data_IF_950995165401
#
_entry.id   IF_950995165401
#
_cell.length_a   1.000
_cell.length_b   1.000
_cell.length_c   1.000
_cell.angle_alpha   90.00
_cell.angle_beta   90.00
_cell.angle_gamma   90.00
#
_symmetry.space_group_name_H-M   'P 1'
#
loop_
_entity.id
_entity.type
_entity.pdbx_description
1 polymer ?
#
# COMPACT_ATOMS: atom_id res chain seq x y z
N UNK A 1 20.33 -7.92 35.68
CA UNK A 1 19.33 -8.62 35.90
C UNK A 1 18.32 -8.28 36.84
N UNK A 2 16.62 -8.50 36.78
CA UNK A 2 15.97 -8.46 35.29
C UNK A 2 15.29 -7.59 34.92
N UNK A 3 15.22 -6.69 33.76
CA UNK A 3 14.21 -5.83 33.56
C UNK A 3 13.86 -6.16 31.52
N UNK A 4 12.88 -6.79 31.88
CA UNK A 4 11.83 -6.94 30.38
C UNK A 4 11.06 -7.58 30.68
N UNK A 5 9.86 -7.99 31.12
CA UNK A 5 8.72 -8.60 31.34
C UNK A 5 7.56 -7.44 30.58
N UNK A 6 7.31 -6.53 30.87
CA UNK A 6 5.74 -5.91 31.10
C UNK A 6 5.44 -5.97 29.75
N UNK A 7 5.78 -5.89 28.74
CA UNK A 7 5.36 -6.01 27.42
C UNK A 7 4.95 -7.42 27.11
N UNK A 8 5.49 -8.80 26.95
CA UNK A 8 5.38 -9.82 26.83
C UNK A 8 3.68 -10.33 27.35
N UNK A 9 3.50 -9.78 28.83
CA UNK A 9 2.21 -9.79 29.35
C UNK A 9 1.02 -8.96 28.65
N UNK A 10 1.09 -7.75 28.16
CA UNK A 10 -0.17 -6.87 27.90
C UNK A 10 -0.24 -7.56 26.27
N UNK A 11 0.01 -8.14 25.61
CA UNK A 11 0.22 -8.73 24.14
C UNK A 11 -0.36 -9.76 23.91
N UNK A 12 0.43 -10.44 25.32
CA UNK A 12 -0.63 -11.93 25.51
C UNK A 12 -1.69 -11.84 25.90
N UNK A 13 -2.21 -11.38 26.61
CA UNK A 13 -3.23 -11.62 27.39
C UNK A 13 -4.49 -10.71 26.39
N UNK A 14 -3.62 -9.46 25.59
CA UNK A 14 -4.67 -9.04 24.51
C UNK A 14 -5.44 -10.14 23.14
N UNK A 15 -4.55 -11.39 23.25
CA UNK A 15 -4.86 -11.89 21.58
C UNK A 15 -5.01 -13.53 22.31
N UNK A 16 -5.92 -13.63 22.81
CA UNK A 16 -5.74 -15.60 22.97
C UNK A 16 -5.58 -15.54 21.13
N UNK A 17 -4.41 -16.48 20.93
CA UNK A 17 -4.37 -17.27 19.46
C UNK A 17 -5.26 -17.83 18.68
N UNK A 18 -5.69 -18.69 19.52
CA UNK A 18 -6.92 -19.39 19.29
C UNK A 18 -7.92 -18.96 18.26
N UNK A 19 -8.38 -17.58 19.03
CA UNK A 19 -9.57 -16.59 18.46
C UNK A 19 -9.05 -16.34 16.55
N UNK A 20 -7.96 -15.64 16.90
CA UNK A 20 -7.25 -15.47 15.44
C UNK A 20 -6.91 -16.55 14.61
N UNK A 21 -6.85 -17.95 14.92
CA UNK A 21 -6.60 -19.08 14.01
C UNK A 21 -7.80 -19.24 13.37
N UNK A 22 -9.10 -19.48 14.27
CA UNK A 22 -10.17 -19.97 14.59
C UNK A 22 -10.56 -18.84 12.92
N UNK A 23 -10.47 -17.47 13.76
CA UNK A 23 -10.74 -16.75 12.61
C UNK A 23 -10.34 -16.86 10.75
N UNK A 24 -9.21 -17.07 11.29
CA UNK A 24 -8.42 -17.62 9.83
C UNK A 24 -9.19 -18.56 9.23
N UNK A 25 -9.55 -19.36 10.16
CA UNK A 25 -9.97 -20.76 8.83
C UNK A 25 -11.33 -20.38 8.72
N UNK A 26 -12.09 -19.79 9.17
CA UNK A 26 -13.47 -19.02 9.07
C UNK A 26 -13.60 -18.32 8.06
N UNK A 27 -11.85 -17.59 7.92
CA UNK A 27 -12.03 -16.66 6.24
C UNK A 27 -11.75 -17.24 5.46
N UNK A 28 -11.08 -18.20 5.91
CA UNK A 28 -10.50 -19.46 4.59
C UNK A 28 -11.75 -20.27 4.02
N UNK A 29 -12.74 -20.82 4.67
CA UNK A 29 -13.71 -21.50 4.23
C UNK A 29 -14.70 -20.15 3.29
N UNK A 30 -14.88 -18.92 4.00
CA UNK A 30 -15.53 -17.51 3.58
C UNK A 30 -15.00 -17.45 1.77
N UNK A 31 -14.06 -17.44 1.66
CA UNK A 31 -13.20 -16.67 0.73
C UNK A 31 -12.92 -17.93 -0.24
N UNK A 32 -13.15 -19.52 -0.06
CA UNK A 32 -13.31 -20.62 -0.86
C UNK A 32 -14.21 -20.34 -1.32
N UNK A 33 -15.22 -20.11 -1.25
CA UNK A 33 -17.10 -20.58 -1.14
C UNK A 33 -17.38 -19.30 -2.02
N UNK A 34 -16.91 -17.65 -2.06
CA UNK A 34 -16.92 -16.47 -2.59
C UNK A 34 -16.01 -16.96 -3.57
N UNK A 35 -15.37 -17.47 -4.58
CA UNK A 35 -14.73 -17.82 -5.70
C UNK A 35 -15.70 -18.38 -6.62
N UNK A 36 -15.62 -18.27 -7.78
CA UNK A 36 -15.96 -18.68 -8.80
C UNK A 36 -16.15 -19.82 -9.57
N UNK A 37 -17.05 -20.50 -9.37
CA UNK A 37 -17.22 -22.22 -9.35
C UNK A 37 -18.35 -22.87 -10.71
N UNK A 38 -18.08 -23.67 -11.52
CA UNK A 38 -18.87 -23.91 -12.65
C UNK A 38 -20.34 -24.27 -12.49
N UNK A 39 -21.10 -24.87 -10.75
CA UNK A 39 -21.79 -25.65 -10.33
C UNK A 39 -22.95 -24.88 -9.93
N UNK A 40 -22.17 -23.83 -9.05
CA UNK A 40 -23.45 -23.57 -7.48
C UNK A 40 -22.55 -22.28 -7.41
N UNK A 41 -23.87 -21.35 -7.52
CA UNK A 41 -23.40 -19.74 -6.88
C UNK A 41 -23.29 -18.98 -5.96
N UNK A 42 -23.09 -20.28 -5.13
CA UNK A 42 -23.04 -19.45 -3.58
C UNK A 42 -22.19 -18.02 -3.30
N UNK A 43 -21.74 -17.48 -4.06
CA UNK A 43 -20.78 -16.02 -4.15
C UNK A 43 -20.88 -15.35 -2.56
N UNK A 44 -22.49 -15.14 -2.78
CA UNK A 44 -23.67 -13.75 -2.05
C UNK A 44 -22.98 -15.18 0.09
N UNK A 45 -23.35 -16.16 -0.36
CA UNK A 45 -23.22 -17.06 0.83
C UNK A 45 -21.69 -17.02 1.69
N UNK A 46 -20.51 -17.60 0.32
CA UNK A 46 -19.36 -17.14 0.40
C UNK A 46 -18.89 -15.81 1.31
N UNK A 47 -18.83 -15.06 0.41
CA UNK A 47 -18.95 -13.53 1.25
C UNK A 47 -19.54 -13.16 2.24
N UNK A 48 -21.02 -13.60 2.82
CA UNK A 48 -21.27 -13.56 3.96
C UNK A 48 -20.76 -14.14 5.17
N UNK A 49 -20.51 -15.12 4.95
CA UNK A 49 -19.40 -16.55 5.87
C UNK A 49 -18.14 -15.46 5.76
N UNK A 50 -17.14 -14.97 5.24
CA UNK A 50 -16.21 -14.19 5.53
C UNK A 50 -16.67 -12.76 6.43
N UNK A 51 -17.81 -12.05 6.12
CA UNK A 51 -17.32 -11.25 6.46
C UNK A 51 -18.54 -11.57 7.82
N UNK A 52 -19.33 -12.44 8.50
CA UNK A 52 -19.12 -12.72 9.71
C UNK A 52 -17.94 -13.29 10.65
N UNK A 53 -16.90 -14.13 9.76
CA UNK A 53 -15.83 -14.34 10.34
C UNK A 53 -15.10 -13.24 10.29
N UNK A 54 -15.17 -12.07 10.54
CA UNK A 54 -14.47 -10.81 10.36
C UNK A 54 -15.25 -10.48 10.91
N UNK A 55 -16.29 -10.16 11.65
CA UNK A 55 -17.60 -9.59 12.33
C UNK A 55 -16.86 -10.36 14.03
N UNK A 56 -16.82 -11.42 13.91
CA UNK A 56 -16.89 -12.02 15.22
C UNK A 56 -15.03 -12.09 15.58
N UNK A 57 -14.24 -12.00 14.61
CA UNK A 57 -12.99 -11.93 15.10
C UNK A 57 -13.34 -9.94 15.76
N UNK A 58 -13.81 -8.99 15.06
CA UNK A 58 -13.81 -7.89 15.71
C UNK A 58 -14.37 -8.03 16.63
N UNK A 59 -15.46 -8.40 17.23
CA UNK A 59 -16.58 -8.67 18.43
C UNK A 59 -15.30 -9.13 19.50
N UNK A 60 -14.90 -10.47 19.39
CA UNK A 60 -14.28 -11.39 20.09
C UNK A 60 -13.27 -10.18 20.80
N UNK A 61 -12.42 -9.31 19.92
CA UNK A 61 -11.29 -8.38 20.02
C UNK A 61 -11.33 -7.27 20.50
N UNK A 62 -13.09 -6.82 20.58
CA UNK A 62 -14.01 -5.80 21.15
C UNK A 62 -14.44 -5.42 22.46
N UNK A 63 -14.82 -7.52 22.43
CA UNK A 63 -15.23 -7.25 23.99
C UNK A 63 -14.36 -7.44 24.77
N UNK A 64 -13.21 -7.72 24.48
CA UNK A 64 -11.78 -7.81 25.58
C UNK A 64 -10.87 -7.08 26.36
N UNK A 65 -11.30 -5.74 25.14
CA UNK A 65 -10.65 -4.22 25.36
C UNK A 65 -11.68 -3.51 24.64
N UNK A 66 -12.64 -2.98 25.68
CA UNK A 66 -13.90 -1.78 25.12
C UNK A 66 -13.38 -0.35 25.37
N UNK A 67 -11.89 -0.28 26.36
CA UNK A 67 -11.59 1.37 26.13
C UNK A 67 -10.42 1.71 24.68
N UNK A 68 -10.25 0.41 24.23
CA UNK A 68 -9.26 0.18 22.76
C UNK A 68 -9.33 -0.06 21.74
N UNK A 69 -11.14 0.54 21.28
CA UNK A 69 -11.95 0.23 19.93
C UNK A 69 -11.62 1.15 19.08
N UNK A 70 -10.98 0.97 17.59
CA UNK A 70 -10.90 1.99 16.95
C UNK A 70 -11.73 2.58 16.67
N UNK A 71 -11.58 4.13 15.73
CA UNK A 71 -12.83 4.98 15.17
C UNK A 71 -13.61 3.82 14.26
N UNK A 72 -14.89 4.57 14.38
CA UNK A 72 -15.85 4.25 13.61
C UNK A 72 -15.27 4.44 12.00
N UNK A 73 -14.72 5.48 11.91
CA UNK A 73 -14.13 5.57 10.65
C UNK A 73 -12.71 4.44 9.98
N UNK A 74 -12.22 3.79 11.35
CA UNK A 74 -11.49 2.74 10.64
C UNK A 74 -11.90 1.21 10.55
N UNK A 75 -13.16 1.10 11.36
CA UNK A 75 -14.09 -0.15 10.44
C UNK A 75 -14.97 0.27 9.17
N UNK A 76 -15.16 1.36 9.33
CA UNK A 76 -15.70 1.66 7.40
C UNK A 76 -14.60 1.90 6.43
N UNK A 77 -13.51 2.02 6.51
CA UNK A 77 -12.60 1.55 5.97
C UNK A 77 -11.84 0.38 5.37
N UNK A 78 -11.78 -0.12 6.71
CA UNK A 78 -11.54 -1.60 7.06
C UNK A 78 -12.23 -2.51 6.53
N UNK A 79 -13.83 -2.27 6.51
CA UNK A 79 -14.83 -3.23 5.88
C UNK A 79 -15.08 -2.76 4.42
N UNK A 80 -15.03 -1.67 3.75
CA UNK A 80 -14.24 -1.38 2.58
C UNK A 80 -13.39 -2.05 1.74
N UNK A 81 -12.19 -2.09 2.08
CA UNK A 81 -11.11 -2.34 1.94
C UNK A 81 -11.41 -3.82 1.32
N UNK A 82 -11.82 -4.57 2.26
CA UNK A 82 -11.46 -6.59 2.46
C UNK A 82 -12.76 -6.62 1.77
N UNK A 83 -14.50 -6.23 1.96
CA UNK A 83 -15.35 -6.23 1.03
C UNK A 83 -15.08 -6.09 -0.36
N UNK A 84 -13.94 -4.84 -1.12
CA UNK A 84 -13.84 -4.73 -2.23
C UNK A 84 -12.67 -5.87 -2.49
N UNK A 85 -11.68 -6.14 -2.33
CA UNK A 85 -10.32 -6.82 -2.13
C UNK A 85 -11.09 -8.30 -2.47
N UNK A 86 -12.25 -8.76 -1.76
CA UNK A 86 -13.06 -10.21 -2.06
C UNK A 86 -13.74 -10.13 -3.21
N UNK A 87 -14.30 -8.42 -3.59
CA UNK A 87 -15.08 -8.62 -5.24
C UNK A 87 -14.03 -8.66 -5.86
N UNK A 88 -12.81 -8.19 -6.01
CA UNK A 88 -11.77 -7.93 -7.13
C UNK A 88 -11.92 -9.37 -7.49
N UNK A 89 -11.26 -10.41 -6.73
CA UNK A 89 -10.57 -11.53 -6.68
C UNK A 89 -12.18 -12.91 -6.87
N UNK A 90 -13.50 -12.05 -7.03
CA UNK A 90 -14.88 -13.02 -7.05
C UNK A 90 -15.13 -13.07 -8.39
N UNK A 91 -15.47 -11.55 -8.77
CA UNK A 91 -15.61 -11.19 -9.76
C UNK A 91 -15.12 -11.69 -11.32
N UNK A 92 -16.35 -12.04 -11.90
CA UNK A 92 -16.15 -12.67 -13.51
C UNK A 92 -15.50 -11.60 -14.51
N UNK A 93 -16.03 -10.03 -14.56
CA UNK A 93 -15.92 -9.21 -15.14
C UNK A 93 -14.38 -8.92 -15.15
N UNK A 94 -13.31 -8.66 -15.90
CA UNK A 94 -12.02 -7.89 -15.34
C UNK A 94 -12.46 -6.55 -15.04
N UNK A 95 -13.00 -5.50 -16.04
CA UNK A 95 -13.30 -4.21 -15.67
C UNK A 95 -13.57 -4.09 -14.03
N UNK A 96 -14.73 -4.44 -13.51
CA UNK A 96 -15.11 -4.38 -12.62
C UNK A 96 -14.17 -4.99 -11.47
N UNK A 97 -13.56 -6.01 -11.30
CA UNK A 97 -13.09 -6.30 -10.91
C UNK A 97 -12.05 -5.52 -10.32
N UNK A 98 -11.01 -4.95 -11.41
CA UNK A 98 -10.26 -3.40 -11.57
C UNK A 98 -11.12 -2.32 -10.45
N UNK A 99 -12.26 -1.71 -10.84
CA UNK A 99 -12.69 -1.03 -10.22
C UNK A 99 -13.08 -1.06 -9.11
N UNK A 100 -13.14 -2.57 -8.32
CA UNK A 100 -13.30 -2.92 -7.09
C UNK A 100 -12.25 -2.28 -6.24
N UNK A 101 -10.47 -2.78 -7.46
CA UNK A 101 -9.56 -2.74 -6.94
C UNK A 101 -9.18 -1.09 -6.32
N UNK A 102 -9.55 -0.23 -7.52
CA UNK A 102 -9.55 0.82 -7.03
C UNK A 102 -9.87 1.43 -5.35
N UNK A 103 -11.39 0.84 -5.70
CA UNK A 103 -12.03 1.47 -4.38
C UNK A 103 -11.29 0.60 -3.12
N UNK A 104 -10.30 -0.43 -3.31
CA UNK A 104 -9.54 -1.51 -2.01
C UNK A 104 -8.35 -0.21 -1.74
N UNK A 105 -7.81 0.44 -2.84
CA UNK A 105 -6.92 1.31 -2.82
C UNK A 105 -7.46 2.55 -2.28
N UNK A 106 -8.51 3.16 -2.36
CA UNK A 106 -8.92 4.32 -2.12
C UNK A 106 -8.93 4.05 -0.53
N UNK A 107 -9.79 2.71 -0.26
CA UNK A 107 -9.94 2.68 1.31
C UNK A 107 -8.43 2.56 2.10
N UNK A 108 -7.65 2.13 1.62
CA UNK A 108 -6.00 1.96 2.23
C UNK A 108 -5.76 3.12 2.30
N UNK A 109 -5.85 4.44 1.53
CA UNK A 109 -5.44 6.08 2.02
C UNK A 109 -6.41 6.13 2.80
N UNK A 110 -7.65 5.96 3.12
CA UNK A 110 -8.60 6.47 4.25
C UNK A 110 -7.69 5.50 5.18
N UNK A 111 -7.11 4.67 5.53
CA UNK A 111 -6.37 3.82 6.51
C UNK A 111 -4.81 4.86 7.03
N UNK A 112 -4.48 5.19 5.78
CA UNK A 112 -3.17 5.82 5.84
C UNK A 112 -3.31 7.01 6.43
N UNK A 113 -4.48 7.43 6.14
CA UNK A 113 -4.73 9.19 6.75
C UNK A 113 -5.33 8.96 8.35
N UNK A 114 -5.98 8.35 8.64
CA UNK A 114 -6.29 7.62 10.27
C UNK A 114 -4.79 7.38 11.17
N UNK A 115 -3.43 6.92 10.45
CA UNK A 115 -3.03 6.67 10.58
C UNK A 115 -1.52 8.19 11.02
N UNK A 116 -1.85 8.96 10.61
CA UNK A 116 -1.66 10.04 9.98
C UNK A 116 -0.24 10.07 9.18
N UNK A 117 -0.07 8.99 8.25
CA UNK A 117 0.42 9.26 7.07
C UNK A 117 0.10 9.84 5.76
N UNK A 118 0.03 11.09 5.71
CA UNK A 118 -1.01 11.63 4.47
C UNK A 118 0.24 11.86 3.36
N UNK A 119 1.63 11.65 3.58
CA UNK A 119 2.36 11.65 2.03
C UNK A 119 1.87 10.27 1.37
N UNK A 120 1.66 9.22 2.55
CA UNK A 120 1.51 7.48 1.90
C UNK A 120 0.15 7.33 1.52
N UNK A 121 -0.67 8.19 2.25
CA UNK A 121 -1.98 8.53 1.74
C UNK A 121 -2.17 8.57 0.09
N UNK A 122 -1.70 9.96 -0.14
CA UNK A 122 -1.86 10.92 -1.52
C UNK A 122 -0.96 9.88 -2.11
N UNK A 123 0.37 9.74 -1.90
CA UNK A 123 0.90 8.92 -2.69
C UNK A 123 0.39 7.42 -3.41
N UNK A 124 -0.32 7.04 -2.48
CA UNK A 124 -1.18 5.65 -2.63
C UNK A 124 -2.11 6.24 -3.65
N UNK A 125 -3.15 7.24 -3.55
CA UNK A 125 -4.16 7.70 -5.02
C UNK A 125 -3.77 8.44 -6.08
N UNK A 126 -2.53 9.29 -6.17
CA UNK A 126 -1.94 9.48 -7.34
C UNK A 126 -1.28 8.34 -8.00
N UNK A 127 0.00 7.77 -7.63
CA UNK A 127 0.63 6.69 -8.49
C UNK A 127 -0.56 4.93 -8.54
N UNK A 128 -0.77 4.55 -7.40
CA UNK A 128 -1.94 3.65 -7.49
C UNK A 128 -3.02 3.70 -8.40
N UNK A 129 -4.26 4.29 -7.47
CA UNK A 129 -5.31 4.13 -8.18
C UNK A 129 -5.54 5.44 -9.23
N UNK A 130 -4.68 6.47 -9.78
CA UNK A 130 -4.18 7.47 -10.48
C UNK A 130 -3.44 6.62 -11.67
N UNK A 131 -1.94 6.81 -11.97
CA UNK A 131 -1.86 6.24 -12.93
C UNK A 131 -1.76 5.05 -13.04
N UNK A 132 -1.13 4.09 -12.32
CA UNK A 132 -1.42 2.55 -12.43
C UNK A 132 -2.43 1.47 -12.78
N UNK A 133 -3.58 1.87 -12.03
CA UNK A 133 -4.63 1.24 -12.31
C UNK A 133 -5.67 1.98 -13.38
N UNK A 134 -5.64 3.16 -13.39
CA UNK A 134 -6.90 4.05 -15.02
C UNK A 134 -5.66 3.46 -15.96
N UNK A 135 -4.48 3.22 -16.18
CA UNK A 135 -3.72 2.44 -16.87
C UNK A 135 -3.99 1.22 -17.43
N UNK A 136 -4.07 0.40 -16.33
CA UNK A 136 -4.50 -1.29 -16.32
C UNK A 136 -6.21 -1.24 -17.12
N UNK A 137 -6.91 -0.58 -16.42
CA UNK A 137 -7.87 -0.42 -16.92
C UNK A 137 -8.20 -0.21 -18.53
N UNK A 138 -7.65 0.77 -18.88
CA UNK A 138 -7.22 1.32 -20.13
C UNK A 138 -7.19 0.04 -21.20
N UNK A 139 -5.97 -0.37 -20.44
CA UNK A 139 -5.71 -1.82 -21.36
C UNK A 139 -6.59 -3.21 -21.41
N UNK A 140 -6.97 -3.20 -19.92
CA UNK A 140 -8.28 -4.56 -19.80
C UNK A 140 -9.50 -3.86 -20.84
N UNK A 141 -9.91 -2.59 -20.85
CA UNK A 141 -10.83 -2.31 -21.89
C UNK A 141 -10.80 -2.07 -23.13
N UNK A 142 -9.69 -2.24 -23.64
CA UNK A 142 -9.04 -2.31 -25.15
C UNK A 142 -8.62 -3.94 -25.64
N UNK A 143 -8.52 -4.80 -24.35
CA UNK A 143 -8.48 -6.07 -24.52
C UNK A 143 -9.52 -6.86 -24.83
N UNK A 144 -10.33 -6.20 -24.01
CA UNK A 144 -11.72 -7.17 -23.77
C UNK A 144 -12.62 -7.05 -25.42
N UNK A 145 -13.05 -8.06 -26.19
CA UNK A 145 -13.86 -7.87 -26.97
C UNK A 145 -14.54 -6.73 -27.50
N UNK A 146 -15.36 -6.25 -28.12
CA UNK A 146 -16.79 -5.76 -28.21
C UNK A 146 -17.30 -6.93 -28.92
N UNK A 147 -18.47 -7.30 -28.19
CA UNK A 147 -19.61 -8.08 -28.10
C UNK A 147 -20.49 -8.28 -29.51
N UNK A 148 -20.01 -8.99 -30.54
CA UNK A 148 -20.39 -9.08 -31.48
C UNK A 148 -21.84 -9.56 -31.33
N UNK A 149 -22.81 -8.86 -32.10
CA UNK A 149 -24.37 -8.98 -31.90
C UNK A 149 -24.96 -10.16 -31.88
N UNK A 150 -24.25 -10.85 -32.45
CA UNK A 150 -24.76 -12.59 -32.13
C UNK A 150 -24.56 -13.49 -31.39
N UNK A 151 -23.31 -12.90 -30.54
CA UNK A 151 -22.49 -13.94 -29.63
C UNK A 151 -22.74 -13.08 -27.96
N UNK A 152 -23.86 -13.79 -27.48
CA UNK A 152 -23.92 -13.70 -26.21
C UNK A 152 -22.17 -13.86 -25.23
N UNK A 153 -21.61 -12.48 -24.19
CA UNK A 153 -20.71 -12.68 -24.15
C UNK A 153 -19.90 -13.44 -23.42
N UNK A 154 -19.22 -14.88 -24.23
CA UNK A 154 -19.28 -16.11 -23.97
C UNK A 154 -17.21 -15.63 -23.29
N UNK A 155 -17.09 -15.36 -22.28
CA UNK A 155 -16.09 -15.48 -21.25
C UNK A 155 -15.66 -16.79 -21.31
N UNK A 156 -14.34 -16.76 -22.26
CA UNK A 156 -13.44 -18.03 -22.32
C UNK A 156 -13.67 -18.91 -20.99
N UNK A 157 -13.92 -20.00 -20.47
CA UNK A 157 -13.79 -20.77 -19.70
C UNK A 157 -12.59 -20.90 -18.96
N UNK A 158 -11.74 -20.41 -19.31
CA UNK A 158 -10.43 -20.33 -18.21
C UNK A 158 -10.58 -18.86 -17.54
N UNK A 159 -11.23 -17.75 -17.99
CA UNK A 159 -11.17 -16.81 -17.33
C UNK A 159 -12.61 -16.61 -16.37
N UNK A 160 -13.70 -17.48 -16.54
CA UNK A 160 -15.17 -17.54 -15.86
C UNK A 160 -14.81 -18.18 -14.60
N UNK A 161 -13.74 -19.79 -14.52
CA UNK A 161 -13.54 -20.56 -13.50
C UNK A 161 -12.55 -20.67 -13.11
N UNK A 162 -12.35 -20.79 -11.20
CA UNK A 162 -11.10 -20.89 -11.08
C UNK A 162 -10.17 -22.03 -11.49
N UNK A 163 -9.00 -22.36 -11.48
CA UNK A 163 -9.05 -23.69 -11.75
C UNK A 163 -8.23 -24.92 -10.71
N UNK A 164 -7.99 -23.80 -9.44
CA UNK A 164 -7.80 -24.85 -8.16
C UNK A 164 -8.15 -23.56 -6.92
N UNK A 165 -9.82 -23.24 -6.50
CA UNK A 165 -9.81 -22.50 -5.75
C UNK A 165 -9.50 -22.80 -4.13
N UNK A 166 -9.55 -24.18 -3.84
CA UNK A 166 -9.37 -24.44 -2.66
C UNK A 166 -7.78 -24.72 -2.19
N UNK A 167 -6.88 -25.04 -3.35
CA UNK A 167 -5.00 -24.84 -2.92
C UNK A 167 -5.19 -23.75 -2.81
N UNK A 168 -5.11 -22.63 -3.73
CA UNK A 168 -4.80 -21.43 -3.60
C UNK A 168 -5.54 -20.81 -2.44
N UNK A 169 -6.94 -20.67 -1.83
CA UNK A 169 -7.33 -20.30 -0.34
C UNK A 169 -6.25 -21.30 0.63
N UNK A 170 -6.38 -22.47 0.67
CA UNK A 170 -5.64 -23.13 1.92
C UNK A 170 -4.13 -22.65 2.03
N UNK A 171 -3.30 -22.35 0.88
CA UNK A 171 -1.89 -21.80 0.61
C UNK A 171 -1.93 -20.44 1.31
N UNK A 172 -3.02 -19.52 0.69
CA UNK A 172 -3.42 -18.09 1.24
C UNK A 172 -3.62 -17.80 2.86
N UNK A 173 -4.42 -18.59 3.32
CA UNK A 173 -4.43 -18.59 4.68
C UNK A 173 -3.08 -19.53 5.39
N UNK A 174 -2.99 -20.26 5.11
CA UNK A 174 -1.47 -20.94 6.01
C UNK A 174 -0.42 -19.69 5.83
N UNK A 175 -0.23 -19.19 4.94
CA UNK A 175 0.79 -18.16 4.94
C UNK A 175 0.35 -17.09 5.63
N UNK A 176 -0.73 -16.79 5.60
CA UNK A 176 -1.31 -15.68 6.83
C UNK A 176 -1.17 -16.01 8.15
N UNK A 177 -1.22 -17.21 8.34
CA UNK A 177 -1.50 -17.70 9.70
C UNK A 177 -0.02 -17.83 9.71
N UNK A 178 0.82 -18.11 9.09
CA UNK A 178 2.19 -18.34 9.52
C UNK A 178 2.60 -16.39 10.33
N UNK A 179 2.29 -15.63 9.02
CA UNK A 179 2.71 -14.13 9.25
C UNK A 179 2.14 -13.79 10.34
N UNK A 180 0.64 -14.34 10.92
CA UNK A 180 0.16 -13.81 11.96
C UNK A 180 1.12 -14.17 13.57
N UNK A 181 1.34 -15.25 13.09
CA UNK A 181 2.22 -16.20 14.03
C UNK A 181 3.58 -15.56 14.74
N UNK A 182 4.77 -15.06 13.15
CA UNK A 182 5.53 -14.46 13.52
C UNK A 182 5.04 -13.13 14.10
N UNK A 183 4.00 -12.33 13.87
CA UNK A 183 3.97 -10.93 14.20
C UNK A 183 3.87 -10.88 15.70
N UNK A 184 2.72 -12.10 16.08
CA UNK A 184 2.66 -12.27 17.56
C UNK A 184 3.51 -12.62 18.33
N UNK A 185 4.10 -13.61 17.80
CA UNK A 185 5.45 -14.99 18.79
C UNK A 185 7.01 -14.04 18.27
N UNK A 186 7.02 -13.62 17.38
CA UNK A 186 8.63 -13.01 16.96
C UNK A 186 8.64 -12.12 16.19
N UNK A 187 9.10 -11.09 16.72
CA UNK A 187 10.03 -9.97 16.91
C UNK A 187 10.79 -9.57 17.73
N UNK A 188 10.52 -10.32 19.15
CA UNK A 188 11.57 -9.90 20.63
C UNK A 188 13.20 -10.03 20.11
N UNK A 189 13.78 -10.95 18.74
CA UNK A 189 15.21 -11.52 19.03
C UNK A 189 15.68 -10.27 17.38
N UNK A 190 14.51 -9.46 17.11
CA UNK A 190 15.23 -8.47 16.16
C UNK A 190 15.94 -7.35 16.79
N UNK A 191 17.63 -7.15 16.51
CA UNK A 191 17.42 -5.67 17.02
C UNK A 191 16.65 -4.96 16.69
N UNK A 192 15.21 -4.03 17.30
CA UNK A 192 14.49 -3.19 16.89
C UNK A 192 15.43 -2.20 16.10
N UNK A 193 15.38 -1.97 14.97
CA UNK A 193 16.09 -1.00 14.07
C UNK A 193 15.63 -0.02 14.65
N UNK A 194 16.95 1.09 15.33
CA UNK A 194 16.35 2.29 15.61
C UNK A 194 15.71 3.39 14.44
N UNK A 195 14.86 3.01 13.74
CA UNK A 195 14.29 3.87 12.69
C UNK A 195 13.34 4.62 13.87
N UNK A 196 14.35 5.73 14.05
CA UNK A 196 13.41 6.82 14.96
C UNK A 196 12.47 7.00 14.56
N UNK A 197 10.99 6.56 14.63
CA UNK A 197 10.11 6.46 13.61
C UNK A 197 9.14 7.49 13.76
N UNK A 198 9.68 8.57 12.68
CA UNK A 198 9.32 9.89 12.24
C UNK A 198 8.67 10.76 13.70
N UNK A 199 10.23 11.21 14.71
CA UNK A 199 9.79 11.83 15.57
C UNK A 199 10.06 13.60 15.08
N UNK A 200 10.43 14.40 16.01
CA UNK A 200 10.48 15.74 15.79
C UNK A 200 12.28 16.10 15.54
N UNK A 201 13.13 14.58 15.23
CA UNK A 201 14.29 14.59 14.96
C UNK A 201 14.66 15.41 14.04
N UNK A 202 13.88 15.57 12.39
CA UNK A 202 13.88 16.10 11.82
C UNK A 202 13.93 18.00 12.04
N UNK A 203 13.29 18.12 12.90
CA UNK A 203 13.19 19.62 13.61
C UNK A 203 14.43 20.40 14.04
N UNK A 204 15.37 19.10 14.27
CA UNK A 204 16.81 19.37 14.64
C UNK A 204 17.96 19.90 13.49
N UNK A 205 17.58 19.30 12.27
CA UNK A 205 17.79 20.13 11.09
C UNK A 205 17.14 21.03 10.39
N UNK A 206 16.07 21.78 11.15
CA UNK A 206 15.45 22.51 9.90
C UNK A 206 15.41 23.87 10.84
N UNK A 207 16.23 24.51 10.78
CA UNK A 207 16.76 25.59 12.12
C UNK A 207 15.34 26.89 11.33
N UNK A 208 15.36 27.36 10.49
CA UNK A 208 14.48 28.33 9.85
C UNK A 208 12.74 28.23 10.12
N UNK A 209 12.94 26.90 9.83
CA UNK A 209 11.49 26.54 10.57
C UNK A 209 10.73 26.55 11.99
N UNK A 210 12.23 26.29 12.48
CA UNK A 210 11.76 26.62 14.60
C UNK A 210 12.21 27.83 14.76
N UNK A 211 13.06 28.48 13.84
CA UNK A 211 13.32 30.14 14.25
C UNK A 211 11.54 30.67 13.94
N UNK A 212 11.01 30.34 12.84
CA UNK A 212 9.90 31.11 12.22
C UNK A 212 8.66 30.81 13.42
N UNK A 213 8.75 29.72 14.23
CA UNK A 213 7.58 29.33 14.55
C UNK A 213 7.86 29.99 16.17
N UNK A 214 9.11 30.16 16.36
CA UNK A 214 9.42 30.91 18.06
C UNK A 214 9.35 32.09 17.39
N UNK A 215 9.17 32.59 16.26
CA UNK A 215 8.98 34.55 16.43
C UNK A 215 7.47 34.42 16.18
N UNK A 216 6.54 33.44 15.59
CA UNK A 216 5.24 33.05 15.75
C UNK A 216 4.74 33.56 17.17
N UNK A 217 5.03 32.97 18.41
CA UNK A 217 5.37 32.32 19.58
C UNK A 217 5.54 33.70 20.57
N UNK A 218 6.76 34.78 20.07
CA UNK A 218 7.21 35.80 20.80
C UNK A 218 8.40 35.26 21.60
N UNK A 219 8.74 34.26 21.51
CA UNK A 219 9.79 33.86 21.93
C UNK A 219 11.38 33.75 21.40
N UNK A 220 11.68 34.43 19.64
CA UNK A 220 12.55 34.93 19.17
C UNK A 220 12.65 36.42 19.49
N UNK A 221 13.96 37.18 19.38
CA UNK A 221 14.10 38.20 19.08
C UNK A 221 15.31 39.06 18.35
N UNK A 222 15.49 39.79 17.75
CA UNK A 222 16.41 40.08 16.70
C UNK A 222 17.62 40.52 17.45
N UNK A 223 18.56 39.52 16.55
CA UNK A 223 19.63 39.13 17.15
C UNK A 223 20.27 37.68 17.60
N UNK A 224 18.53 37.50 17.67
CA UNK A 224 19.49 35.71 18.24
C UNK A 224 19.63 35.09 17.13
N UNK A 225 20.31 34.32 17.63
CA UNK A 225 21.02 32.70 16.72
C UNK A 225 20.79 31.92 17.24
N UNK A 226 20.78 30.50 17.07
CA UNK A 226 21.11 29.27 17.79
C UNK A 226 22.31 28.82 18.19
N UNK A 227 23.27 28.66 19.09
CA UNK A 227 23.50 27.68 19.75
C UNK A 227 23.96 26.60 18.79
N UNK A 228 25.38 26.68 18.52
CA UNK A 228 25.98 25.50 17.90
C UNK A 228 25.84 24.26 18.89
N UNK A 229 26.06 22.89 18.52
CA UNK A 229 26.31 21.74 19.40
C UNK A 229 27.84 21.01 18.67
N UNK A 230 28.44 20.32 19.50
CA UNK A 230 29.15 19.39 19.17
C UNK A 230 29.78 18.88 17.89
N UNK A 231 29.17 19.00 16.94
CA UNK A 231 28.94 18.58 15.58
C UNK A 231 28.55 19.85 14.50
N UNK A 232 28.59 20.48 14.94
CA UNK A 232 28.19 22.77 14.47
C UNK A 232 27.05 22.74 13.76
N UNK A 233 26.42 21.94 14.76
CA UNK A 233 24.46 21.53 14.52
C UNK A 233 23.54 22.70 14.85
N UNK A 234 22.95 23.58 14.91
CA UNK A 234 21.44 24.14 15.37
C UNK A 234 21.14 23.16 16.80
N UNK A 235 21.78 23.70 18.19
CA UNK A 235 21.52 23.08 19.17
C UNK A 235 19.81 22.78 19.62
N UNK A 236 19.29 21.97 18.86
CA UNK A 236 18.00 22.10 19.01
C UNK A 236 17.65 21.06 19.62
N UNK A 237 17.07 20.64 20.63
CA UNK A 237 16.32 19.34 21.19
C UNK A 237 15.01 18.95 20.92
N UNK A 238 14.64 18.18 20.25
CA UNK A 238 13.13 17.57 19.45
C UNK A 238 13.05 16.88 20.96
N UNK A 239 13.19 16.15 21.38
CA UNK A 239 12.74 15.32 22.74
C UNK A 239 12.00 15.86 23.87
N UNK A 240 13.41 16.57 24.13
CA UNK A 240 12.52 17.57 25.17
C UNK A 240 12.31 18.71 24.75
N UNK A 241 11.81 19.11 23.66
CA UNK A 241 11.22 20.35 23.15
C UNK A 241 11.92 21.58 22.93
N UNK A 242 12.99 21.51 23.11
CA UNK A 242 14.13 22.97 23.49
C UNK A 242 15.15 23.22 22.53
N UNK A 243 15.55 24.56 22.18
CA UNK A 243 16.09 24.89 21.20
C UNK A 243 16.73 25.99 22.06
N UNK A 244 18.24 26.32 22.56
CA UNK A 244 19.25 26.58 22.51
C UNK A 244 20.30 27.96 21.68
N UNK A 245 19.46 29.18 22.40
CA UNK A 245 19.58 30.45 21.31
C UNK A 245 20.63 31.19 22.28
N UNK A 246 21.90 31.92 21.22
CA UNK A 246 23.05 33.07 22.05
C UNK A 246 22.11 34.38 21.55
N UNK A 247 21.64 34.64 23.07
CA UNK A 247 21.04 36.48 23.10
C UNK A 247 22.30 37.29 23.37
N UNK A 248 22.77 37.80 22.72
CA UNK A 248 23.42 39.31 23.52
C UNK A 248 24.96 38.76 23.89
N UNK A 249 25.00 37.24 23.41
CA UNK A 249 26.36 36.24 23.91
C UNK A 249 26.05 35.44 25.41
N UNK A 250 25.23 35.54 25.27
CA UNK A 250 24.79 34.50 26.68
C UNK A 250 23.64 33.63 26.10
N UNK A 251 23.78 32.11 26.50
CA UNK A 251 22.95 30.79 25.80
C UNK A 251 21.94 30.88 26.61
N UNK A 252 20.67 30.83 26.12
CA UNK A 252 19.35 30.95 26.40
C UNK A 252 18.36 29.71 26.28
N UNK A 253 17.80 29.18 26.87
CA UNK A 253 16.93 27.62 26.49
C UNK A 253 15.80 28.33 26.37
N UNK A 254 15.12 27.76 24.88
CA UNK A 254 14.08 28.50 25.07
C UNK A 254 12.96 27.19 24.45
N UNK A 255 11.60 27.25 25.44
CA UNK A 255 11.03 25.70 24.98
C UNK A 255 10.49 26.03 23.71
N UNK A 256 10.03 25.29 22.84
CA UNK A 256 9.43 24.95 21.22
C UNK A 256 7.81 24.88 21.88
N UNK A 257 7.85 25.73 20.90
CA UNK A 257 5.92 25.70 20.66
C UNK A 257 5.04 24.19 20.59
N UNK A 258 4.01 24.25 21.70
CA UNK A 258 3.44 22.37 21.30
C UNK A 258 2.77 22.33 19.80
N UNK A 259 2.43 23.24 19.33
CA UNK A 259 1.94 23.08 18.16
C UNK A 259 3.29 22.79 17.01
N UNK A 260 4.65 22.86 17.46
CA UNK A 260 5.74 22.74 16.09
C UNK A 260 5.54 21.06 16.54
N UNK A 261 5.30 20.51 15.22
CA UNK A 261 5.95 18.91 14.87
C UNK A 261 6.60 19.18 13.57
N UNK A 262 7.17 17.97 13.02
CA UNK A 262 7.99 17.93 11.65
C UNK A 262 6.91 17.33 10.88
N UNK A 263 6.32 17.47 9.88
CA UNK A 263 5.28 17.14 8.48
C UNK A 263 6.13 15.93 8.49
N UNK A 264 4.81 14.99 7.71
CA UNK A 264 5.09 14.02 7.61
C UNK A 264 6.18 13.84 5.87
N UNK A 265 5.83 14.96 4.86
CA UNK A 265 6.19 14.94 3.85
C UNK A 265 8.28 15.51 3.76
N UNK A 266 7.96 16.51 4.74
CA UNK A 266 9.26 17.30 5.26
C UNK A 266 10.13 16.22 5.88
N UNK A 267 10.16 15.17 6.67
CA UNK A 267 10.26 14.18 7.44
C UNK A 267 11.03 13.28 6.41
N UNK A 268 10.30 12.93 5.55
CA UNK A 268 10.31 11.54 4.14
C UNK A 268 11.38 12.30 3.54
N UNK A 269 10.77 13.84 3.16
CA UNK A 269 12.21 14.41 2.02
C UNK A 269 13.55 14.62 2.96
N UNK A 270 13.97 14.72 4.03
CA UNK A 270 14.67 14.84 5.08
C UNK A 270 15.20 13.30 4.94
N UNK A 271 14.58 12.51 5.55
CA UNK A 271 15.40 11.13 5.44
C UNK A 271 15.97 10.17 4.16
N UNK A 272 15.25 10.70 3.07
CA UNK A 272 15.51 10.42 1.73
C UNK A 272 16.69 11.29 0.98
N UNK A 273 17.03 12.79 1.29
CA UNK A 273 18.08 13.59 1.08
C UNK A 273 19.20 13.10 1.76
N UNK A 274 19.13 13.25 3.36
CA UNK A 274 19.90 13.07 4.12
C UNK A 274 20.70 11.71 4.44
N UNK A 275 20.31 10.69 4.71
CA UNK A 275 20.39 9.28 5.23
C UNK A 275 20.40 8.17 3.85
N UNK A 276 19.38 8.42 2.59
CA UNK A 276 19.23 7.59 1.41
C UNK A 276 19.35 8.64 0.26
N UNK A 277 20.16 8.71 -0.27
CA UNK A 277 20.52 9.34 -1.41
C UNK A 277 20.94 9.00 -2.51
N UNK A 278 21.12 6.95 -2.39
CA UNK A 278 21.51 6.95 -3.36
C UNK A 278 20.06 5.75 -3.93
N UNK A 279 19.22 5.88 -2.80
CA UNK A 279 18.05 5.15 -3.22
C UNK A 279 17.25 6.10 -4.38
N UNK A 280 17.06 7.20 -4.31
CA UNK A 280 16.60 8.75 -5.51
C UNK A 280 17.29 8.37 -6.37
N UNK A 281 18.56 7.97 -6.71
CA UNK A 281 19.12 7.77 -8.04
C UNK A 281 18.69 6.51 -8.69
N UNK A 282 19.17 5.65 -7.67
CA UNK A 282 18.22 4.23 -8.48
C UNK A 282 16.91 3.84 -8.74
N UNK A 283 16.24 4.87 -7.90
CA UNK A 283 14.46 4.67 -8.89
C UNK A 283 14.66 5.85 -9.81
N UNK A 284 15.67 6.73 -10.05
CA UNK A 284 15.24 7.63 -11.10
C UNK A 284 15.77 6.27 -12.49
N UNK A 285 17.36 6.03 -12.02
CA UNK A 285 17.62 4.85 -12.98
C UNK A 285 16.33 3.99 -13.29
N UNK A 286 15.64 3.59 -12.52
CA UNK A 286 14.39 2.20 -13.01
C UNK A 286 13.51 3.04 -13.62
N UNK A 287 13.26 4.03 -13.57
CA UNK A 287 11.92 4.54 -13.99
C UNK A 287 12.38 4.77 -15.39
N UNK A 288 14.03 5.15 -15.92
CA UNK A 288 14.47 5.72 -17.06
C UNK A 288 14.32 4.37 -17.77
N UNK A 289 15.00 3.10 -16.94
CA UNK A 289 14.86 1.56 -17.66
C UNK A 289 13.62 1.27 -17.77
N UNK A 290 12.57 1.76 -16.99
CA UNK A 290 10.99 1.03 -17.59
C UNK A 290 10.26 1.84 -18.37
N UNK A 291 10.60 3.19 -18.68
CA UNK A 291 10.18 4.08 -19.83
C UNK A 291 10.70 3.51 -21.09
N UNK A 292 12.30 3.14 -20.90
CA UNK A 292 12.89 2.50 -22.62
C UNK A 292 12.58 1.09 -22.60
N UNK A 293 12.01 0.65 -22.10
CA UNK A 293 11.18 -0.84 -22.40
C UNK A 293 9.86 -1.11 -22.34
N UNK A 294 9.54 -0.08 -21.62
CA UNK A 294 7.87 0.19 -22.38
C UNK A 294 8.10 0.68 -24.11
N UNK A 295 9.12 1.47 -24.14
CA UNK A 295 8.79 2.09 -25.96
C UNK A 295 9.62 1.32 -26.90
N UNK A 296 10.31 0.61 -26.35
CA UNK A 296 10.99 -0.21 -27.35
C UNK A 296 10.31 -1.78 -27.33
N UNK A 297 9.78 -2.13 -26.13
CA UNK A 297 8.89 -3.51 -26.51
C UNK A 297 7.69 -2.69 -27.50
N UNK A 298 7.15 -1.80 -27.28
CA UNK A 298 5.81 -1.55 -28.01
C UNK A 298 5.93 -1.14 -29.52
N UNK A 299 7.45 -0.57 -29.48
CA UNK A 299 7.89 -0.28 -31.34
C UNK A 299 8.31 -1.93 -31.91
N UNK A 300 8.64 -2.47 -31.38
CA UNK A 300 9.13 -4.42 -31.45
C UNK A 300 7.61 -5.03 -31.90
N UNK A 301 6.75 -5.11 -31.06
CA UNK A 301 5.15 -5.32 -31.84
C UNK A 301 4.54 -4.87 -32.52
N UNK A 302 4.71 -3.23 -33.34
CA UNK A 302 4.45 -3.40 -34.22
C UNK A 302 5.26 -3.29 -35.55
N UNK A 303 6.53 -3.88 -35.54
CA UNK A 303 7.56 -4.35 -36.75
C UNK A 303 6.96 -5.45 -36.98
N UNK A 304 6.45 -6.77 -35.70
CA UNK A 304 6.38 -8.04 -35.79
C UNK A 304 4.77 -7.74 -36.80
N UNK A 305 3.88 -7.33 -36.25
CA UNK A 305 3.20 -7.54 -37.00
C UNK A 305 2.49 -6.78 -38.37
N UNK A 306 3.35 -5.72 -38.73
CA UNK A 306 3.85 -5.36 -40.13
C UNK A 306 4.55 -6.80 -40.98
N UNK A 307 5.23 -7.26 -40.59
CA UNK A 307 6.18 -8.50 -41.22
C UNK A 307 5.24 -9.72 -41.27
N UNK A 308 4.52 -9.96 -40.21
CA UNK A 308 3.52 -11.21 -40.27
C UNK A 308 2.48 -10.89 -41.59
N UNK A 309 2.14 -9.16 -41.46
CA UNK A 309 1.22 -9.02 -43.00
C UNK A 309 2.06 -8.91 -44.06
N UNK A 310 3.21 -8.76 -43.78
CA UNK A 310 3.89 -8.56 -45.16
C UNK A 310 4.11 -10.55 -46.18
N UNK A 311 4.19 -10.71 -45.24
CA UNK A 311 4.57 -12.18 -45.25
C UNK A 311 2.92 -13.36 -45.89
N UNK A 312 2.34 -12.91 -45.25
CA UNK A 312 0.65 -13.45 -45.41
C UNK A 312 0.38 -12.66 -46.56
N UNK A 313 0.93 -11.03 -47.08
CA UNK A 313 0.66 -10.85 -48.54
C UNK A 313 1.07 -11.14 -49.58
N UNK A 314 2.95 -11.78 -49.39
CA UNK A 314 3.43 -11.99 -50.17
C UNK A 314 2.76 -14.01 -50.39
N UNK A 315 2.61 -14.74 -49.78
CA UNK A 315 2.32 -16.20 -49.36
C UNK A 315 0.51 -15.85 -50.60
N UNK A 316 0.08 -14.94 -50.11
CA UNK A 316 -1.46 -15.05 -51.12
C UNK A 316 -1.08 -14.38 -52.90
N UNK A 317 -0.25 -13.23 -53.18
CA UNK A 317 0.12 -12.96 -54.14
C UNK A 317 1.49 -14.29 -55.31
N UNK A 318 1.82 -15.23 -54.51
CA UNK A 318 2.33 -16.48 -54.84
C UNK A 318 1.15 -17.82 -55.58
N UNK A 319 -0.09 -17.52 -54.39
CA UNK A 319 -1.04 -18.47 -54.86
C UNK A 319 -1.49 -18.14 -55.84
N UNK A 320 -1.82 -16.59 -56.21
CA UNK A 320 -2.40 -16.02 -57.13
C UNK A 320 -1.62 -16.28 -58.35
N UNK A 321 -0.92 -16.41 -58.39
CA UNK A 321 -0.22 -16.57 -59.77
C UNK A 321 0.41 -17.60 -59.68
N UNK A 322 0.30 -18.53 -58.93
CA UNK A 322 0.16 -20.32 -59.16
C UNK A 322 -1.34 -20.62 -59.91
N UNK A 323 -2.57 -20.16 -59.28
CA UNK A 323 -3.72 -20.54 -60.07
C UNK A 323 -3.65 -19.35 -61.63
N UNK A 324 -3.65 -18.45 -61.70
CA UNK A 324 -3.42 -18.03 -63.13
C UNK A 324 -2.82 -18.03 -63.83
N UNK A 325 -1.33 -18.81 -63.73
CA UNK A 325 -0.68 -20.15 -65.02
C UNK A 325 -1.48 -21.04 -64.92
N UNK A 326 -1.94 -21.52 -64.48
CA UNK A 326 -2.68 -23.19 -65.05
C UNK A 326 -3.89 -22.91 -65.87
N UNK A 327 -4.12 -21.72 -66.34
CA UNK A 327 -5.08 -21.58 -67.15
C UNK A 327 -4.67 -21.13 -68.46
#
# INVERSE_FOLDING_TARGET
>A
MPASGGGRVAVDLIINPYILYVGIVLGAIGVCLALPRARVSPQGVGGLLAALAGGLVIIGLGLRNPEGLPNLYFYLFAVLALGSALRVISHQRPVYAALYFILTILASAGMYLLLSAEFMAFALIIVYAGAILITYLFVIMLATQAPSEEETERLEAYDAQSRDPVLATVIGFVLLAALSTMLFRGSAALPAGTIEAGGNGALAQLPRRVEGSLREADAWQEGDQFATDAAGLPAIDPEHRTATLVRRGEEVTVDLPETLQARNVESLAFNFLNEHPGTIEIAGVLLLMAMLGAVVLSRRQVQFDEDMKARQARRLAEAIQREGGAA
#
